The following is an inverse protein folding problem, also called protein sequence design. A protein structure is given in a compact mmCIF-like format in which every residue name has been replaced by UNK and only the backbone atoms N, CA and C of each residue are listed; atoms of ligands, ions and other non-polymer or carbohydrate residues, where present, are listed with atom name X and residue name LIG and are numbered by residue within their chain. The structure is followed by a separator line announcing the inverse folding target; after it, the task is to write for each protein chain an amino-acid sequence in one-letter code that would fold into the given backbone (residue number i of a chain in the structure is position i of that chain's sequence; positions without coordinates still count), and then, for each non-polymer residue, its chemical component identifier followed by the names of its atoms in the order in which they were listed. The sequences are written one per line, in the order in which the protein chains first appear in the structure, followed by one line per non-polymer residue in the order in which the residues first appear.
data_IF_592371896949
#
_entry.id   IF_592371896949
#
_cell.length_a   1.000
_cell.length_b   1.000
_cell.length_c   1.000
_cell.angle_alpha   90.00
_cell.angle_beta   90.00
_cell.angle_gamma   90.00
#
_symmetry.space_group_name_H-M   'P 1'
#
loop_
_entity.id
_entity.type
_entity.pdbx_description
1 polymer ?
#
# COMPACT_ATOMS: atom_id res chain seq x y z
N UNK A 1 6.51 12.89 -7.70
CA UNK A 1 6.01 12.18 -6.92
C UNK A 1 6.25 12.04 -5.84
N UNK A 2 7.88 12.22 -5.50
CA UNK A 2 8.52 12.59 -3.98
C UNK A 2 8.82 11.48 -3.58
N UNK A 3 9.48 11.36 -2.50
CA UNK A 3 9.60 9.40 -1.67
C UNK A 3 8.72 9.10 -1.20
N UNK A 4 8.56 7.27 -1.55
CA UNK A 4 7.40 6.63 -1.32
C UNK A 4 7.63 6.04 -0.46
N UNK A 5 6.84 5.65 0.72
CA UNK A 5 6.77 4.81 1.83
C UNK A 5 5.94 3.93 1.57
N UNK A 6 6.19 2.31 2.45
CA UNK A 6 5.60 1.27 2.20
C UNK A 6 4.89 0.93 3.93
N UNK A 7 4.12 0.99 4.45
CA UNK A 7 3.78 0.55 5.67
C UNK A 7 2.98 -1.17 5.72
N UNK A 8 3.31 -2.26 6.67
CA UNK A 8 2.83 -3.50 6.55
C UNK A 8 2.33 -3.14 8.00
N UNK A 9 1.09 -3.73 8.31
CA UNK A 9 0.87 -4.34 9.71
C UNK A 9 -0.42 -5.50 9.06
N UNK A 10 -0.91 -6.43 10.14
CA UNK A 10 -1.48 -7.56 10.62
C UNK A 10 -2.54 -7.03 10.93
N UNK A 11 -3.92 -7.22 10.90
CA UNK A 11 -4.94 -7.01 12.13
C UNK A 11 -5.97 -7.86 11.56
N UNK A 12 -6.80 -8.48 12.61
CA UNK A 12 -8.17 -8.92 12.96
C UNK A 12 -9.41 -8.19 12.30
N UNK A 13 -9.70 -9.02 11.24
CA UNK A 13 -11.19 -8.52 10.81
C UNK A 13 -12.06 -9.05 11.90
N UNK A 14 -13.54 -8.44 12.06
CA UNK A 14 -14.48 -9.03 12.64
C UNK A 14 -14.97 -10.09 12.67
N UNK A 15 -15.10 -10.18 11.64
CA UNK A 15 -15.44 -11.86 11.07
C UNK A 15 -14.24 -13.32 10.39
N UNK A 16 -13.11 -12.12 10.48
CA UNK A 16 -11.93 -13.57 10.13
C UNK A 16 -11.34 -14.30 10.96
N UNK A 17 -11.62 -15.73 10.83
CA UNK A 17 -10.45 -16.32 12.06
C UNK A 17 -9.43 -16.30 12.11
N UNK A 18 -8.77 -16.00 11.05
CA UNK A 18 -7.05 -15.23 10.78
C UNK A 18 -7.09 -13.90 10.91
N UNK A 19 -5.68 -13.42 11.56
CA UNK A 19 -5.16 -12.02 11.01
C UNK A 19 -5.03 -11.76 9.17
N UNK A 20 -5.37 -10.29 8.54
CA UNK A 20 -5.24 -9.91 7.46
C UNK A 20 -4.01 -8.96 6.76
N UNK A 21 -3.50 -9.72 6.13
CA UNK A 21 -2.25 -8.47 6.22
C UNK A 21 -2.71 -7.21 5.23
N UNK A 22 -2.23 -6.33 5.95
CA UNK A 22 -2.44 -5.15 4.98
C UNK A 22 -1.02 -4.13 4.84
N UNK A 23 -0.62 -3.69 3.78
CA UNK A 23 -0.24 -2.74 2.50
C UNK A 23 -0.25 -1.39 2.24
N UNK A 24 0.02 -0.19 3.43
CA UNK A 24 -0.01 0.76 2.68
C UNK A 24 0.97 1.23 1.82
N UNK A 25 0.99 2.15 0.59
CA UNK A 25 1.55 2.67 -0.15
C UNK A 25 1.02 4.29 -0.31
N UNK A 26 1.85 4.93 0.22
CA UNK A 26 1.81 6.54 0.08
C UNK A 26 3.05 7.35 -0.32
N UNK A 27 2.93 8.78 0.04
CA UNK A 27 3.83 9.90 -0.83
C UNK A 27 4.05 10.37 0.82
N UNK A 28 5.05 11.28 0.45
CA UNK A 28 5.62 12.52 1.66
C UNK A 28 5.07 13.86 1.02
N UNK A 29 4.88 13.63 -0.44
CA UNK A 29 4.50 14.90 -0.76
C UNK A 29 5.75 15.53 -0.71
N UNK A 30 6.93 15.88 -1.05
CA UNK A 30 8.31 16.42 -1.04
C UNK A 30 8.65 16.09 -1.85
N UNK A 31 7.95 16.08 -3.58
CA UNK A 31 8.71 16.30 -4.59
C UNK A 31 8.63 17.71 -5.10
N UNK A 32 9.48 17.61 -6.34
CA UNK A 32 9.92 18.94 -6.76
C UNK A 32 8.24 20.13 -6.81
N UNK A 33 7.86 19.29 -7.68
CA UNK A 33 6.31 20.28 -8.00
C UNK A 33 4.83 20.30 -6.99
N UNK A 34 5.36 19.76 -5.65
CA UNK A 34 5.05 19.77 -4.55
C UNK A 34 3.73 18.84 -4.16
N UNK A 35 3.05 18.77 -3.03
CA UNK A 35 2.12 17.65 -2.62
C UNK A 35 1.02 17.67 -3.39
N UNK A 36 0.27 18.80 -4.35
CA UNK A 36 -0.73 18.62 -5.06
C UNK A 36 -0.82 18.23 -6.10
N UNK A 37 0.62 17.85 -6.81
CA UNK A 37 1.12 17.97 -8.29
C UNK A 37 1.41 16.34 -7.95
N UNK A 38 2.03 16.06 -6.69
CA UNK A 38 2.40 14.43 -6.90
C UNK A 38 0.80 13.69 -6.37
N UNK A 39 -0.01 14.82 -5.55
CA UNK A 39 -1.49 13.86 -5.23
C UNK A 39 -1.97 13.35 -6.57
N UNK A 40 -2.14 14.28 -7.99
CA UNK A 40 -2.88 13.98 -9.26
C UNK A 40 -1.09 12.81 -10.14
N UNK A 41 -0.67 12.87 -9.89
CA UNK A 41 0.36 12.05 -10.20
C UNK A 41 0.45 10.80 -10.13
N UNK A 42 0.21 10.50 -8.38
CA UNK A 42 -0.12 9.49 -7.55
C UNK A 42 -1.71 8.55 -8.68
N UNK A 43 -2.36 9.18 -8.52
CA UNK A 43 -4.53 8.94 -8.79
C UNK A 43 -4.06 8.96 -10.34
N UNK A 44 -3.25 9.30 -11.11
CA UNK A 44 -3.18 8.98 -12.28
C UNK A 44 -2.24 7.56 -12.66
N UNK A 45 -1.23 7.47 -12.23
CA UNK A 45 -0.89 6.13 -12.33
C UNK A 45 -1.40 4.52 -11.63
N UNK A 46 -2.21 5.08 -10.61
CA UNK A 46 -3.02 4.41 -10.00
C UNK A 46 -4.33 3.50 -11.45
N UNK A 47 -4.74 4.61 -12.32
CA UNK A 47 -5.59 4.97 -13.49
C UNK A 47 -5.35 4.14 -14.39
N UNK A 48 -3.71 4.36 -14.67
CA UNK A 48 -2.94 3.57 -15.76
C UNK A 48 -2.65 2.55 -15.47
N UNK A 49 -2.51 2.33 -14.04
CA UNK A 49 -2.11 0.77 -13.53
C UNK A 49 -3.75 0.15 -13.76
N UNK A 50 -5.02 0.30 -13.70
CA UNK A 50 -6.58 -0.03 -14.27
C UNK A 50 -6.95 -0.14 -12.91
N UNK A 51 -6.01 0.66 -11.92
CA UNK A 51 -6.56 0.79 -10.61
C UNK A 51 -7.64 1.62 -10.72
N UNK A 52 -9.02 1.54 -9.77
CA UNK A 52 -10.09 2.37 -9.69
C UNK A 52 -9.78 3.18 -8.16
N UNK A 53 -9.66 4.49 -7.84
CA UNK A 53 -9.31 5.48 -7.28
C UNK A 53 -10.78 5.63 -6.32
N UNK A 54 -10.82 5.18 -5.31
CA UNK A 54 -11.71 5.74 -4.73
C UNK A 54 -13.23 4.39 -4.96
N UNK A 55 -13.71 3.94 -3.84
CA UNK A 55 -14.73 3.15 -4.37
C UNK A 55 -14.84 1.52 -3.62
N UNK A 56 -15.16 0.37 -4.19
CA UNK A 56 -14.89 -0.74 -3.50
C UNK A 56 -13.73 -1.47 -3.87
N UNK A 57 -13.42 -2.56 -2.69
CA UNK A 57 -12.03 -3.41 -2.74
C UNK A 57 -11.93 -4.11 -4.32
N UNK A 58 -10.81 -4.13 -5.18
CA UNK A 58 -10.55 -4.59 -6.30
C UNK A 58 -9.66 -6.22 -6.03
N UNK A 59 -10.19 -6.99 -6.86
CA UNK A 59 -9.49 -8.07 -6.56
C UNK A 59 -8.23 -8.25 -7.91
N UNK A 60 -6.96 -8.18 -7.59
CA UNK A 60 -5.88 -8.35 -8.84
C UNK A 60 -5.57 -9.16 -9.09
N UNK A 61 -5.58 -10.53 -8.01
CA UNK A 61 -5.64 -11.71 -9.09
C UNK A 61 -6.58 -12.56 -10.01
N UNK A 62 -7.53 -11.54 -10.28
CA UNK A 62 -8.82 -12.35 -11.22
C UNK A 62 -8.92 -11.58 -12.22
N UNK A 63 -8.40 -10.00 -12.16
CA UNK A 63 -8.54 -8.71 -12.97
C UNK A 63 -7.39 -8.75 -14.15
N UNK A 64 -7.48 -9.39 -14.81
CA UNK A 64 -6.85 -8.92 -16.38
C UNK A 64 -6.51 -7.54 -16.81
N UNK A 65 -7.00 -6.45 -16.22
CA UNK A 65 -6.68 -5.06 -16.60
C UNK A 65 -6.00 -4.80 -15.55
N UNK A 66 -5.92 -4.94 -14.39
CA UNK A 66 -4.72 -4.72 -13.28
C UNK A 66 -3.84 -4.77 -13.66
N UNK A 67 -2.66 -3.83 -13.93
CA UNK A 67 -1.06 -4.18 -13.78
C UNK A 67 -0.05 -3.64 -12.83
N UNK A 68 -1.16 -4.07 -11.53
CA UNK A 68 -0.56 -3.51 -9.87
C UNK A 68 -0.12 -5.29 -9.69
N UNK A 69 0.93 -5.91 -9.01
CA UNK A 69 1.65 -6.67 -8.71
C UNK A 69 1.91 -6.66 -7.19
N UNK A 70 1.14 -7.30 -6.28
CA UNK A 70 1.90 -7.56 -4.87
C UNK A 70 2.18 -8.84 -4.83
N UNK A 71 3.69 -9.22 -4.72
CA UNK A 71 4.09 -10.33 -4.62
C UNK A 71 4.63 -10.61 -3.04
N UNK A 72 4.21 -11.88 -2.26
CA UNK A 72 5.12 -12.03 -1.12
C UNK A 72 6.36 -13.29 -1.08
N UNK A 73 7.26 -12.34 -1.52
CA UNK A 73 8.07 -13.58 -1.46
C UNK A 73 9.72 -13.63 -0.47
N UNK A 74 10.60 -14.49 -0.23
CA UNK A 74 11.69 -14.15 0.49
C UNK A 74 11.28 -13.45 1.48
N UNK A 75 10.42 -13.29 2.57
CA UNK A 75 10.07 -12.23 3.66
C UNK A 75 9.65 -11.09 3.02
N UNK A 76 9.62 -10.24 1.80
CA UNK A 76 9.46 -9.41 1.25
C UNK A 76 8.08 -9.42 0.37
N UNK A 77 7.64 -8.45 1.31
CA UNK A 77 6.09 -7.73 -0.07
C UNK A 77 6.94 -6.96 -1.08
N UNK A 78 6.82 -7.32 -2.54
CA UNK A 78 7.20 -6.67 -3.61
C UNK A 78 5.87 -5.95 -4.34
N UNK A 79 5.68 -4.62 -4.17
CA UNK A 79 4.79 -4.12 -5.05
C UNK A 79 5.43 -3.44 -6.22
N UNK A 80 5.03 -3.85 -7.55
CA UNK A 80 5.27 -3.45 -8.48
C UNK A 80 3.68 -2.71 -9.53
N UNK A 81 4.13 -1.57 -10.22
CA UNK A 81 2.96 -0.70 -10.96
C UNK A 81 3.66 -0.28 -11.84
N UNK A 82 3.24 0.12 -13.09
CA UNK A 82 3.95 0.58 -14.50
C UNK A 82 4.39 1.82 -13.85
N UNK A 83 6.01 1.98 -13.99
CA UNK A 83 6.98 3.06 -13.23
C UNK A 83 7.29 2.94 -12.26
N UNK A 84 6.62 2.11 -11.53
CA UNK A 84 6.97 2.05 -9.44
C UNK A 84 7.32 0.62 -9.24
N UNK A 85 8.28 0.33 -8.82
CA UNK A 85 9.09 -0.81 -8.03
C UNK A 85 9.32 -0.51 -6.25
N UNK A 86 8.43 -1.38 -5.46
CA UNK A 86 9.19 -0.86 -4.27
C UNK A 86 9.14 -2.22 -3.77
N UNK A 87 10.36 -2.82 -2.70
CA UNK A 87 10.57 -4.21 -1.91
C UNK A 87 10.01 -3.49 -0.47
N UNK A 88 9.61 -4.44 0.62
CA UNK A 88 9.09 -3.86 1.59
C UNK A 88 9.43 -5.20 3.02
N UNK A 89 11.06 -5.30 3.21
CA UNK A 89 10.96 -6.20 4.54
C UNK A 89 9.93 -6.17 5.58
N UNK A 90 8.77 -7.29 5.08
CA UNK A 90 7.89 -7.28 5.79
C UNK A 90 7.94 -7.97 7.59
N UNK A 91 7.49 -7.64 8.59
CA UNK A 91 7.46 -7.79 9.84
C UNK A 91 6.54 -9.71 9.61
N UNK A 92 7.71 -10.36 10.62
CA UNK A 92 7.16 -12.03 10.58
C UNK A 92 5.82 -12.18 10.76
N UNK A 93 4.92 -11.24 11.71
CA UNK A 93 3.36 -11.40 12.23
C UNK A 93 2.57 -11.48 10.88
N UNK A 94 3.07 -10.07 10.04
CA UNK A 94 2.61 -9.96 8.87
C UNK A 94 2.72 -10.78 7.63
N UNK A 95 3.94 -11.61 7.37
CA UNK A 95 4.17 -12.77 6.63
C UNK A 95 3.11 -13.83 6.88
N UNK A 96 2.72 -14.09 8.14
CA UNK A 96 2.53 -15.11 8.73
C UNK A 96 1.06 -14.97 8.37
N UNK A 97 0.02 -13.64 8.46
CA UNK A 97 -1.28 -13.33 8.43
C UNK A 97 -1.14 -13.29 6.70
N UNK A 98 -0.60 -13.29 5.66
CA UNK A 98 -0.40 -12.96 4.59
C UNK A 98 -0.36 -14.78 4.35
N UNK A 99 0.35 -15.75 4.76
CA UNK A 99 0.48 -16.70 4.45
C UNK A 99 -1.02 -17.85 4.38
N UNK A 100 -1.45 -17.48 5.43
CA UNK A 100 -2.48 -18.37 6.55
C UNK A 100 -3.71 -18.02 5.39
N UNK A 101 -4.06 -16.44 5.28
CA UNK A 101 -5.06 -16.09 4.55
C UNK A 101 -4.80 -16.32 3.07
N UNK A 102 -3.69 -16.69 2.70
CA UNK A 102 -3.37 -16.70 0.68
C UNK A 102 -3.72 -15.16 -0.23
N UNK A 103 -3.84 -14.22 0.98
CA UNK A 103 -3.70 -12.98 0.11
C UNK A 103 -3.61 -11.83 0.99
N UNK A 104 -3.42 -10.57 0.71
CA UNK A 104 -2.95 -9.46 1.29
C UNK A 104 -4.10 -8.02 0.37
N UNK A 105 -4.03 -7.61 1.23
CA UNK A 105 -4.96 -6.24 0.83
C UNK A 105 -3.81 -4.81 0.55
N UNK A 106 -3.71 -4.96 -0.66
CA UNK A 106 -2.90 -3.35 -1.05
C UNK A 106 -3.68 -2.60 -0.97
N UNK A 107 -3.42 -1.31 -0.49
CA UNK A 107 -3.86 0.14 0.05
C UNK A 107 -2.94 0.91 -0.99
N UNK A 108 -3.51 2.37 -2.14
CA UNK A 108 -2.69 3.64 -2.02
C UNK A 108 -3.30 4.82 -1.48
N UNK A 109 -2.29 5.40 -0.68
CA UNK A 109 -3.18 6.89 -0.82
C UNK A 109 -2.58 7.80 -1.48
N UNK A 110 -3.64 8.36 -2.42
CA UNK A 110 -3.53 9.79 -3.34
C UNK A 110 -3.09 10.60 -2.10
N UNK A 111 -3.50 11.02 -1.05
CA UNK A 111 -3.05 12.27 0.08
C UNK A 111 -1.76 12.06 0.42
N UNK A 112 -0.86 12.57 0.62
CA UNK A 112 0.47 12.97 0.84
C UNK A 112 0.12 12.94 2.51
N UNK A 113 1.27 12.09 3.12
CA UNK A 113 1.39 12.44 4.43
C UNK A 113 2.69 12.73 5.00
N UNK A 114 3.21 13.94 5.13
CA UNK A 114 4.40 14.61 5.20
C UNK A 114 4.64 14.78 6.56
N UNK A 115 4.11 13.88 7.71
CA UNK A 115 4.36 14.01 8.91
C UNK A 115 4.68 12.79 9.49
N UNK A 116 4.51 11.73 8.45
CA UNK A 116 5.36 10.08 8.53
C UNK A 116 7.11 10.27 7.85
N UNK A 117 7.76 10.11 8.94
CA UNK A 117 9.58 10.44 9.23
C UNK A 117 9.74 8.50 8.57
N UNK A 118 10.75 9.06 7.42
CA UNK A 118 10.68 7.23 7.30
C UNK A 118 11.41 6.83 7.81
N UNK A 119 11.77 5.59 8.31
CA UNK A 119 12.73 4.46 9.15
C UNK A 119 12.06 5.03 10.72
N UNK A 120 10.56 5.59 10.58
CA UNK A 120 10.21 6.33 12.19
C UNK A 120 9.11 5.20 12.20
N UNK A 121 8.84 4.23 13.85
CA UNK A 121 7.53 3.85 13.72
C UNK A 121 6.15 4.77 13.34
N UNK A 122 5.06 3.55 13.00
CA UNK A 122 3.84 4.82 12.73
C UNK A 122 3.02 3.91 13.69
N UNK A 123 2.30 4.66 14.48
CA UNK A 123 1.37 3.95 15.79
C UNK A 123 0.09 3.67 15.21
N UNK A 124 -0.62 3.12 15.57
CA UNK A 124 -2.32 2.71 15.11
C UNK A 124 -2.87 4.37 15.50
N UNK A 125 -2.67 5.00 16.27
CA UNK A 125 -3.27 6.30 16.51
C UNK A 125 -2.80 7.25 15.63
N UNK A 126 -1.76 7.65 14.39
CA UNK A 126 -1.53 7.97 13.70
C UNK A 126 -1.67 7.24 12.09
N UNK A 127 -1.90 6.32 12.07
CA UNK A 127 -2.70 5.61 11.16
C UNK A 127 -4.14 6.09 11.29
N UNK A 128 -4.49 5.79 12.03
CA UNK A 128 -5.92 6.10 12.30
C UNK A 128 -6.17 7.38 11.80
N UNK A 129 -5.66 8.24 12.58
CA UNK A 129 -5.69 9.60 12.01
C UNK A 129 -5.41 10.09 10.73
N UNK A 130 -4.82 9.27 9.95
CA UNK A 130 -4.43 9.16 8.46
C UNK A 130 -5.59 9.34 7.66
N UNK A 131 -6.52 7.50 8.15
CA UNK A 131 -7.62 7.19 7.39
C UNK A 131 -9.23 8.34 6.85
#
# INVERSE_FOLDING_TARGET
MGTQILIGWSGRQPDADQDTAYLLAYSLGDGQDGPVVGREAMRAALERAGLHVGGSIQDAAESSNIQAKLLVQAGQAVLTLPHLSAQYPAPAEWLAAAQAQGQVYGMFATTPWPEAVPGQPVSEDQLRAFA
#
